data_IF_500068779772
#
_entry.id   IF_500068779772
#
_cell.length_a   1.000
_cell.length_b   1.000
_cell.length_c   1.000
_cell.angle_alpha   90.00
_cell.angle_beta   90.00
_cell.angle_gamma   90.00
#
_symmetry.space_group_name_H-M   'P 1'
#
loop_
_entity.id
_entity.type
_entity.pdbx_description
1 polymer ?
#
# COMPACT_ATOMS: atom_id res chain seq x y z
N UNK A 1 24.37 -5.86 -13.19
CA UNK A 1 25.06 -4.51 -12.45
C UNK A 1 23.73 -3.21 -12.11
N UNK A 2 23.43 -2.69 -10.92
CA UNK A 2 22.54 -1.80 -10.37
C UNK A 2 22.96 -0.74 -11.17
N UNK A 3 22.02 0.33 -11.92
CA UNK A 3 22.27 1.29 -12.57
C UNK A 3 20.95 2.35 -12.06
N UNK A 4 21.18 3.33 -11.42
CA UNK A 4 20.12 4.85 -11.39
C UNK A 4 19.75 4.98 -12.30
N UNK A 5 18.01 4.93 -12.09
CA UNK A 5 17.31 5.34 -13.06
C UNK A 5 17.23 6.69 -13.25
N UNK A 6 16.75 7.22 -14.71
CA UNK A 6 16.89 9.11 -14.84
C UNK A 6 15.99 8.82 -14.67
N UNK A 7 14.55 8.49 -15.89
CA UNK A 7 13.15 8.65 -16.28
C UNK A 7 12.27 7.73 -15.51
N UNK A 8 12.86 6.45 -15.30
CA UNK A 8 11.73 5.46 -14.74
C UNK A 8 11.80 5.91 -13.13
N UNK A 9 11.67 7.53 -12.89
CA UNK A 9 11.51 7.49 -11.11
C UNK A 9 10.22 7.48 -10.65
N UNK A 10 8.79 6.71 -11.27
CA UNK A 10 7.56 6.65 -10.73
C UNK A 10 7.14 5.36 -10.95
N UNK A 11 6.29 4.94 -10.48
CA UNK A 11 5.49 3.95 -11.12
C UNK A 11 4.11 3.28 -10.45
N UNK A 12 3.37 3.16 -10.40
CA UNK A 12 1.98 2.21 -9.95
C UNK A 12 2.37 0.56 -9.57
N UNK A 13 2.37 -0.27 -9.32
CA UNK A 13 2.14 -1.75 -9.05
C UNK A 13 0.85 -1.48 -9.38
N UNK A 14 0.90 -2.98 -10.55
CA UNK A 14 -0.62 -3.48 -11.33
C UNK A 14 -0.82 -5.29 -10.95
N UNK A 15 0.06 -5.38 -10.25
CA UNK A 15 -0.57 -6.66 -9.25
C UNK A 15 0.18 -6.53 -7.96
N UNK A 16 -0.42 -7.73 -7.64
CA UNK A 16 0.24 -8.11 -6.11
C UNK A 16 1.29 -9.06 -6.21
N UNK A 17 2.56 -9.04 -5.39
CA UNK A 17 3.79 -9.34 -5.60
C UNK A 17 4.30 -9.93 -4.06
N UNK A 18 4.47 -11.25 -3.76
CA UNK A 18 4.18 -11.19 -2.30
C UNK A 18 5.33 -10.99 -1.64
N UNK A 19 6.39 -11.45 -2.52
CA UNK A 19 8.07 -10.88 -2.39
C UNK A 19 8.52 -12.01 -1.55
N UNK A 20 8.82 -13.05 -2.02
CA UNK A 20 9.76 -14.33 -1.81
C UNK A 20 10.82 -14.45 -2.07
N UNK A 21 11.27 -13.13 -2.23
CA UNK A 21 12.75 -13.06 -2.54
C UNK A 21 13.73 -12.21 -2.06
N UNK A 22 14.83 -12.48 -1.39
CA UNK A 22 15.60 -11.70 -0.05
C UNK A 22 15.58 -10.10 -1.06
N UNK A 23 15.47 -9.29 -0.07
CA UNK A 23 15.40 -8.03 0.04
C UNK A 23 14.26 -7.52 -0.87
N UNK A 24 13.49 -8.39 -0.78
CA UNK A 24 12.25 -7.85 -1.80
C UNK A 24 11.62 -6.89 -1.10
N UNK A 25 10.24 -5.74 -1.82
CA UNK A 25 10.16 -4.91 -1.71
C UNK A 25 8.36 -5.85 -2.06
N UNK A 26 7.63 -6.10 -1.21
CA UNK A 26 6.18 -6.33 -1.60
C UNK A 26 4.99 -5.47 -2.02
N UNK A 27 4.61 -5.63 -3.10
CA UNK A 27 3.75 -4.83 -3.60
C UNK A 27 2.25 -5.49 -4.05
N UNK A 28 1.15 -4.46 -3.48
CA UNK A 28 -0.14 -4.25 -3.72
C UNK A 28 -0.62 -3.60 -4.83
N UNK A 29 -1.14 -4.43 -5.57
CA UNK A 29 -1.68 -3.50 -6.64
C UNK A 29 -2.55 -2.27 -5.74
N UNK A 30 -2.32 -0.81 -6.72
CA UNK A 30 -2.42 0.39 -6.70
C UNK A 30 -1.29 1.16 -5.83
N UNK A 31 -0.14 0.38 -5.08
CA UNK A 31 0.95 0.79 -4.51
C UNK A 31 1.85 1.73 -5.40
N UNK A 32 1.90 3.00 -4.99
CA UNK A 32 2.80 3.91 -5.69
C UNK A 32 4.13 3.87 -5.12
N UNK A 33 5.23 3.61 -6.21
CA UNK A 33 6.55 3.22 -6.06
C UNK A 33 7.68 4.71 -6.42
N UNK A 34 8.72 4.78 -5.23
CA UNK A 34 9.31 5.32 -6.25
C UNK A 34 11.09 4.79 -6.47
N UNK A 35 11.33 4.52 -7.90
CA UNK A 35 12.15 3.61 -8.26
C UNK A 35 13.52 4.57 -8.60
N UNK A 36 14.62 4.13 -7.86
CA UNK A 36 15.87 4.56 -7.76
C UNK A 36 16.95 3.57 -8.35
N UNK A 37 16.77 2.44 -8.94
CA UNK A 37 17.80 2.02 -9.43
C UNK A 37 17.13 0.73 -10.23
N UNK A 38 17.83 0.22 -11.57
CA UNK A 38 17.05 -0.64 -11.99
C UNK A 38 17.93 -2.03 -12.24
N UNK A 39 18.13 -3.15 -12.56
CA UNK A 39 18.90 -4.46 -12.90
C UNK A 39 18.18 -5.24 -13.32
N UNK A 40 18.52 -5.92 -14.73
CA UNK A 40 18.00 -6.77 -15.46
C UNK A 40 17.04 -7.50 -15.16
N UNK A 41 16.18 -6.24 -15.53
CA UNK A 41 14.63 -7.19 -15.15
C UNK A 41 13.67 -6.87 -13.91
N UNK A 42 14.53 -5.85 -12.86
CA UNK A 42 14.21 -5.68 -11.62
C UNK A 42 14.80 -4.23 -11.27
N UNK A 43 13.34 -3.60 -10.65
CA UNK A 43 13.65 -2.42 -9.88
C UNK A 43 14.08 -2.25 -8.79
N UNK A 44 14.70 -1.46 -8.36
CA UNK A 44 15.07 -1.15 -6.53
C UNK A 44 14.46 0.08 -6.36
N UNK A 45 13.50 0.32 -4.85
CA UNK A 45 12.92 1.37 -4.53
C UNK A 45 12.09 1.33 -3.21
N UNK A 46 11.17 1.92 -2.91
CA UNK A 46 10.81 2.36 -1.81
C UNK A 46 8.89 2.22 -2.03
N UNK A 47 8.13 2.28 -1.46
CA UNK A 47 6.67 2.31 -1.52
C UNK A 47 6.59 3.82 -0.49
N UNK A 48 5.93 4.75 -1.62
CA UNK A 48 5.15 6.30 -1.23
C UNK A 48 4.91 6.33 0.29
N UNK A 49 4.08 5.29 0.98
CA UNK A 49 3.44 4.86 1.62
C UNK A 49 4.31 4.62 2.49
N UNK A 50 5.77 4.25 2.73
CA UNK A 50 6.08 4.02 3.52
C UNK A 50 8.21 3.48 3.13
N UNK A 51 8.73 4.79 3.04
CA UNK A 51 9.95 5.41 2.13
C UNK A 51 10.82 4.76 2.99
N UNK A 52 11.23 4.07 4.26
CA UNK A 52 11.80 3.35 5.26
C UNK A 52 12.28 2.54 4.67
N UNK A 53 10.99 1.75 3.57
CA UNK A 53 11.97 0.29 3.47
C UNK A 53 12.05 0.23 1.88
N UNK A 54 13.07 -0.09 1.83
CA UNK A 54 14.14 0.06 0.62
C UNK A 54 14.20 -1.71 0.16
N UNK A 55 13.80 -1.95 -1.10
CA UNK A 55 14.14 -3.23 -1.82
C UNK A 55 13.57 -3.53 -3.51
N UNK A 56 13.91 -4.46 -3.49
CA UNK A 56 13.84 -4.83 -5.02
C UNK A 56 12.63 -5.70 -5.22
N UNK A 57 11.66 -5.39 -6.85
CA UNK A 57 10.70 -5.70 -6.76
C UNK A 57 10.50 -5.36 -9.02
N UNK A 58 9.82 -6.88 -9.02
CA UNK A 58 9.83 -6.95 -10.71
C UNK A 58 9.44 -5.86 -11.87
N UNK A 59 9.80 -5.23 -12.89
CA UNK A 59 9.85 -4.60 -13.95
C UNK A 59 8.58 -4.87 -14.18
N UNK A 60 7.95 -6.09 -14.50
CA UNK A 60 6.53 -5.94 -14.89
C UNK A 60 5.39 -6.14 -14.06
N UNK A 61 5.80 -5.64 -12.77
CA UNK A 61 4.76 -5.54 -12.01
C UNK A 61 4.17 -4.02 -11.76
N UNK A 62 5.29 -3.12 -12.26
CA UNK A 62 5.01 -1.80 -12.04
C UNK A 62 4.55 -1.48 -13.26
N UNK A 63 3.48 -0.11 -13.59
CA UNK A 63 3.29 0.53 -14.76
C UNK A 63 3.77 1.86 -14.04
N UNK A 64 5.05 2.26 -15.21
CA UNK A 64 5.91 3.74 -14.93
C UNK A 64 4.77 4.51 -15.44
N UNK A 65 4.82 5.55 -14.35
CA UNK A 65 3.73 7.03 -14.60
C UNK A 65 4.90 8.20 -14.89
N UNK A 66 4.03 9.00 -15.34
CA UNK A 66 5.01 10.36 -15.82
C UNK A 66 5.12 11.27 -14.47
N UNK A 67 6.48 11.83 -14.23
CA UNK A 67 6.67 12.24 -12.41
C UNK A 67 7.40 13.62 -13.00
N UNK A 68 7.33 14.74 -12.05
CA UNK A 68 8.06 15.82 -12.22
C UNK A 68 9.22 15.12 -11.18
N UNK A 69 10.63 15.78 -11.51
CA UNK A 69 12.00 15.67 -11.22
C UNK A 69 12.17 17.08 -10.62
N UNK A 70 12.66 17.05 -8.76
CA UNK A 70 13.08 18.01 -8.29
C UNK A 70 14.79 17.58 -7.89
N UNK A 71 15.71 18.50 -7.66
CA UNK A 71 16.77 18.40 -6.77
C UNK A 71 17.22 17.26 -6.96
N UNK A 72 17.94 16.92 -8.15
CA UNK A 72 18.58 15.72 -8.77
C UNK A 72 19.77 15.11 -8.06
N UNK A 73 20.07 14.07 -7.50
CA UNK A 73 21.06 13.25 -6.59
C UNK A 73 20.44 13.23 -4.95
N UNK A 74 21.14 13.94 -4.33
CA UNK A 74 20.71 13.41 -2.67
C UNK A 74 19.62 13.54 -1.92
N UNK A 75 18.71 14.80 -2.70
CA UNK A 75 17.79 15.30 -2.09
C UNK A 75 16.79 15.11 -3.12
N UNK A 76 16.65 14.30 -3.86
CA UNK A 76 15.54 13.80 -5.18
C UNK A 76 14.06 14.10 -4.55
N UNK A 77 13.17 15.08 -5.10
CA UNK A 77 11.61 14.88 -4.88
C UNK A 77 11.25 14.43 -6.23
N UNK A 78 10.47 13.29 -6.67
CA UNK A 78 9.76 12.76 -7.35
C UNK A 78 8.17 13.27 -7.27
N UNK A 79 7.53 13.99 -7.68
CA UNK A 79 5.74 14.13 -7.78
C UNK A 79 5.50 13.85 -9.25
N UNK A 80 4.17 13.09 -8.96
CA UNK A 80 3.76 12.73 -10.28
C UNK A 80 2.86 13.57 -10.60
N UNK A 81 2.75 13.51 -11.96
CA UNK A 81 1.96 14.71 -13.08
C UNK A 81 0.50 14.27 -12.56
N UNK A 82 -0.40 13.41 -12.34
CA UNK A 82 -0.98 13.05 -12.06
C UNK A 82 -2.18 14.64 -11.05
N UNK A 83 -3.41 14.63 -12.15
CA UNK A 83 -3.99 16.22 -11.61
C UNK A 83 -4.38 16.03 -10.02
N UNK A 84 -3.88 17.11 -9.31
CA UNK A 84 -3.63 17.25 -7.56
C UNK A 84 -5.59 16.79 -7.74
N UNK A 85 -6.10 17.00 -8.04
CA UNK A 85 -7.95 16.72 -7.98
C UNK A 85 -7.93 15.14 -7.76
N UNK A 86 -7.48 14.67 -9.06
CA UNK A 86 -7.45 13.21 -8.95
C UNK A 86 -7.09 12.42 -8.11
N UNK A 87 -5.88 13.22 -7.45
CA UNK A 87 -4.75 12.25 -6.43
C UNK A 87 -5.58 12.89 -4.79
N UNK A 88 -6.03 13.85 -4.38
CA UNK A 88 -6.98 14.08 -3.28
C UNK A 88 -7.99 12.95 -3.38
N UNK A 89 -9.12 12.90 -4.60
CA UNK A 89 -9.81 12.02 -4.38
C UNK A 89 -9.44 10.27 -4.37
N UNK A 90 -8.29 9.88 -5.32
CA UNK A 90 -7.84 8.96 -4.74
C UNK A 90 -7.56 8.63 -3.33
N UNK A 91 -6.30 9.59 -2.68
CA UNK A 91 -6.41 9.51 -1.56
C UNK A 91 -7.92 9.38 -0.05
N UNK A 92 -8.72 10.16 -0.40
CA UNK A 92 -9.63 10.16 0.35
C UNK A 92 -10.48 8.94 0.48
N UNK A 93 -10.72 8.05 -1.11
CA UNK A 93 -11.20 7.18 -1.31
C UNK A 93 -10.66 5.95 -0.70
N UNK A 94 -9.21 5.77 -0.50
CA UNK A 94 -8.55 4.86 0.16
C UNK A 94 -8.51 5.35 1.52
N UNK A 95 -8.78 6.27 2.32
CA UNK A 95 -8.81 6.25 3.89
C UNK A 95 -10.14 5.81 3.79
N UNK A 96 -11.50 6.31 3.37
CA UNK A 96 -12.67 5.76 3.65
C UNK A 96 -12.94 4.70 3.47
N UNK A 97 -12.26 4.11 2.41
CA UNK A 97 -12.42 2.69 2.82
C UNK A 97 -11.56 1.46 3.54
N UNK A 98 -10.43 2.49 4.80
CA UNK A 98 -10.00 1.69 5.69
C UNK A 98 -10.69 1.99 6.61
N UNK A 99 -11.56 3.14 7.00
CA UNK A 99 -12.74 3.84 7.92
C UNK A 99 -13.54 2.60 7.58
N UNK A 100 -14.22 2.10 6.70
CA UNK A 100 -15.60 1.35 6.11
C UNK A 100 -15.02 -0.27 6.94
N UNK A 101 -13.95 -0.48 6.26
CA UNK A 101 -13.37 -2.01 6.70
C UNK A 101 -13.07 -2.29 8.74
N UNK A 102 -12.78 -0.64 8.86
CA UNK A 102 -12.90 -1.24 10.69
C UNK A 102 -14.02 -1.09 11.20
N UNK A 103 -15.30 0.10 10.60
CA UNK A 103 -16.48 -0.09 11.04
C UNK A 103 -17.02 -1.50 10.97
N UNK A 104 -16.99 -2.28 9.62
CA UNK A 104 -17.82 -3.56 9.52
C UNK A 104 -17.24 -4.64 9.92
N UNK A 105 -16.08 -4.40 10.63
CA UNK A 105 -15.32 -5.49 11.23
C UNK A 105 -15.79 -5.17 12.78
N UNK A 106 -15.84 -4.12 13.55
CA UNK A 106 -16.66 -3.49 14.84
C UNK A 106 -18.14 -4.15 14.54
N UNK A 107 -18.57 -3.87 13.64
CA UNK A 107 -20.67 -4.10 13.89
C UNK A 107 -20.82 -5.15 14.08
N UNK A 108 -19.89 -6.10 12.98
CA UNK A 108 -20.01 -7.46 12.94
C UNK A 108 -19.83 -8.51 14.12
N UNK A 109 -18.78 -7.80 15.11
CA UNK A 109 -18.06 -8.51 16.28
C UNK A 109 -19.15 -8.29 17.52
N UNK A 110 -20.31 -6.36 17.02
CA UNK A 110 -21.57 -6.31 18.74
C UNK A 110 -22.65 -7.02 18.04
N UNK A 111 -22.95 -8.03 17.58
CA UNK A 111 -24.14 -9.03 17.35
C UNK A 111 -23.25 -10.64 17.78
N UNK A 112 -22.23 -10.69 18.17
CA UNK A 112 -21.98 -11.90 19.30
C UNK A 112 -21.86 -11.81 20.49
N UNK A 113 -22.38 -10.52 21.28
CA UNK A 113 -21.97 -9.85 22.49
C UNK A 113 -23.59 -10.01 23.47
N UNK A 114 -24.49 -9.84 22.62
CA UNK A 114 -25.54 -9.62 22.87
C UNK A 114 -26.57 -10.74 23.42
N UNK A 115 -26.51 -12.08 23.31
CA UNK A 115 -27.17 -12.87 23.59
C UNK A 115 -26.40 -13.91 24.19
N UNK A 116 -26.50 -13.67 25.56
CA UNK A 116 -26.72 -14.52 27.35
C UNK A 116 -27.22 -13.63 27.78
N UNK A 117 -28.59 -13.13 28.20
CA UNK A 117 -29.21 -12.69 29.11
C UNK A 117 -29.96 -13.51 29.80
N UNK A 118 -29.45 -13.53 30.92
CA UNK A 118 -30.22 -14.18 31.72
C UNK A 118 -31.26 -15.92 31.56
N UNK A 119 -31.30 -16.72 32.47
CA UNK A 119 -31.73 -17.80 32.54
C UNK A 119 -32.07 -17.89 34.58
N UNK A 120 -33.50 -17.79 34.27
CA UNK A 120 -33.35 -17.55 36.01
C UNK A 120 -33.21 -18.85 36.73
N UNK A 121 -32.51 -18.76 37.83
CA UNK A 121 -32.51 -19.87 38.45
C UNK A 121 -32.94 -20.23 39.80
N UNK A 122 -34.66 -20.86 39.26
CA UNK A 122 -35.35 -21.30 40.11
C UNK A 122 -34.96 -22.79 40.40
N UNK A 123 -34.30 -22.95 41.53
CA UNK A 123 -34.27 -24.30 41.83
C UNK A 123 -35.18 -24.44 43.64
N UNK A 124 -36.23 -24.57 43.78
CA UNK A 124 -36.77 -25.01 45.43
C UNK A 124 -37.64 -26.07 44.80
N UNK A 125 -37.12 -26.92 45.54
CA UNK A 125 -37.96 -28.74 45.20
C UNK A 125 -37.35 -29.49 45.06
N UNK A 126 -36.82 -30.83 45.63
CA UNK A 126 -37.34 -31.08 46.66
C UNK A 126 -36.23 -31.83 47.92
#
# INVERSE_FOLDING_TARGET
MWVPTKNKKYGVAVYNWEGDTRYALPLEIGDTVQILEECEGWFRGFCIKNRSLKGIFPVSYVCIKSCRVENEGANEVVTPLEDPVVNEVTLVLREWGHIWKKLYLVSGSNQAAGVLCDGPNNEHGE
#
